data_IF_915102086120
#
_entry.id   IF_915102086120
#
_cell.length_a   1.000
_cell.length_b   1.000
_cell.length_c   1.000
_cell.angle_alpha   90.00
_cell.angle_beta   90.00
_cell.angle_gamma   90.00
#
_symmetry.space_group_name_H-M   'P 1'
#
loop_
_entity.id
_entity.type
_entity.pdbx_description
1 polymer ?
#
# COMPACT_ATOMS: atom_id res chain seq x y z
N UNK A 1 41.10 0.68 29.52
CA UNK A 1 39.99 -0.03 29.34
C UNK A 1 39.98 -0.61 28.58
N UNK A 2 39.50 -2.29 28.60
CA UNK A 2 39.43 -2.55 26.97
C UNK A 2 37.93 -2.67 26.77
N UNK A 3 37.15 -2.83 25.48
CA UNK A 3 35.92 -2.18 24.58
C UNK A 3 35.22 -3.71 25.32
N UNK A 4 33.75 -3.39 25.78
CA UNK A 4 32.86 -4.76 26.48
C UNK A 4 32.56 -5.31 25.12
N UNK A 5 32.15 -6.39 25.12
CA UNK A 5 32.13 -7.49 23.93
C UNK A 5 31.21 -7.58 23.05
N UNK A 6 30.24 -6.59 23.98
CA UNK A 6 28.81 -6.65 22.47
C UNK A 6 29.02 -5.72 21.45
N UNK A 7 29.89 -4.89 21.53
CA UNK A 7 30.62 -3.62 21.01
C UNK A 7 31.44 -4.13 19.42
N UNK A 8 30.51 -4.54 18.60
CA UNK A 8 31.19 -4.48 17.59
C UNK A 8 31.83 -3.53 17.14
N UNK A 9 33.22 -4.06 16.67
CA UNK A 9 34.27 -2.92 16.23
C UNK A 9 33.54 -2.04 14.65
N UNK A 10 32.82 -1.14 14.77
CA UNK A 10 32.25 -0.28 13.62
C UNK A 10 33.36 -0.30 12.02
N UNK A 11 34.19 -0.94 12.23
CA UNK A 11 35.60 -1.10 11.05
C UNK A 11 35.50 -2.19 10.25
N UNK A 12 34.63 -2.98 10.13
CA UNK A 12 34.73 -4.35 8.92
C UNK A 12 33.88 -4.20 8.07
N UNK A 13 34.88 -4.21 6.94
CA UNK A 13 34.79 -4.05 5.33
C UNK A 13 33.55 -4.85 5.46
N UNK A 14 32.31 -4.25 5.23
CA UNK A 14 31.31 -4.69 4.39
C UNK A 14 31.27 -5.73 3.12
N UNK A 15 31.21 -7.29 3.34
CA UNK A 15 31.32 -8.20 2.30
C UNK A 15 30.70 -7.77 1.21
N UNK A 16 31.43 -8.24 0.01
CA UNK A 16 30.95 -7.84 -1.13
C UNK A 16 29.24 -8.67 -1.74
N UNK A 17 29.49 -9.69 -0.76
CA UNK A 17 28.22 -10.04 -0.88
C UNK A 17 26.93 -9.59 0.15
N UNK A 18 27.40 -8.93 1.02
CA UNK A 18 26.68 -8.30 1.82
C UNK A 18 26.32 -6.84 1.00
N UNK A 19 26.99 -6.55 1.01
CA UNK A 19 26.30 -5.16 -0.31
C UNK A 19 26.11 -5.63 -1.45
N UNK A 20 26.08 -6.16 -2.36
CA UNK A 20 25.18 -6.97 -3.24
C UNK A 20 23.74 -7.57 -2.43
N UNK A 21 23.57 -8.00 -1.85
CA UNK A 21 22.08 -8.43 -0.94
C UNK A 21 21.41 -7.29 -0.24
N UNK A 22 22.48 -6.20 -0.02
CA UNK A 22 21.61 -4.99 0.32
C UNK A 22 21.48 -4.10 -0.77
N UNK A 23 21.78 -4.06 -2.22
CA UNK A 23 21.76 -3.45 -3.08
C UNK A 23 20.41 -4.16 -3.64
N UNK A 24 20.09 -5.42 -3.89
CA UNK A 24 19.36 -6.16 -4.56
C UNK A 24 18.10 -5.89 -3.95
N UNK A 25 17.88 -5.87 -2.16
CA UNK A 25 16.89 -5.13 -1.43
C UNK A 25 16.07 -4.08 -1.21
N UNK A 26 17.27 -2.97 -1.61
CA UNK A 26 17.15 -1.53 -2.33
C UNK A 26 16.15 -1.82 -3.48
N UNK A 27 17.02 -2.33 -4.80
CA UNK A 27 16.18 -2.81 -5.80
C UNK A 27 14.79 -3.15 -6.19
N UNK A 28 14.56 -4.25 -5.06
CA UNK A 28 13.49 -4.81 -5.07
C UNK A 28 12.41 -4.03 -4.42
N UNK A 29 12.70 -3.21 -3.45
CA UNK A 29 11.74 -1.87 -3.03
C UNK A 29 11.40 -0.55 -3.76
N UNK A 30 12.37 -0.48 -4.82
CA UNK A 30 12.08 0.54 -5.92
C UNK A 30 11.61 -0.12 -6.95
N UNK A 31 11.51 -1.11 -7.74
CA UNK A 31 11.05 -1.79 -8.43
C UNK A 31 9.29 -2.76 -8.34
N UNK A 32 9.27 -2.20 -6.82
CA UNK A 32 7.83 -2.68 -6.80
C UNK A 32 6.91 -1.79 -6.97
N UNK A 33 5.82 -2.53 -7.45
CA UNK A 33 4.50 -2.24 -8.08
C UNK A 33 3.87 -1.35 -7.14
N UNK A 34 3.27 -0.19 -7.48
CA UNK A 34 2.52 0.56 -6.24
C UNK A 34 1.24 0.14 -5.73
N UNK A 35 0.71 -0.44 -4.74
CA UNK A 35 -0.55 -0.59 -4.07
C UNK A 35 -1.39 0.37 -4.10
N UNK A 36 -2.91 0.07 -3.71
CA UNK A 36 -4.10 1.03 -3.73
C UNK A 36 -3.48 2.10 -2.25
N UNK A 37 -3.25 1.60 -1.01
CA UNK A 37 -2.98 2.70 0.08
C UNK A 37 -1.91 3.48 -0.51
N UNK A 38 -0.97 3.21 -1.08
CA UNK A 38 0.18 4.09 -1.79
C UNK A 38 -0.28 5.37 -2.85
N UNK A 39 -1.25 4.89 -3.50
CA UNK A 39 -1.77 5.61 -4.74
C UNK A 39 -2.74 6.53 -4.27
N UNK A 40 -4.03 6.19 -2.98
CA UNK A 40 -4.76 6.97 -2.50
C UNK A 40 -3.81 8.12 -1.50
N UNK A 41 -2.86 7.89 -0.84
CA UNK A 41 -2.04 8.37 -0.17
C UNK A 41 -1.59 9.64 -1.36
N UNK A 42 -1.01 9.25 -2.37
CA UNK A 42 -0.46 10.62 -3.18
C UNK A 42 -1.66 11.68 -3.95
N UNK A 43 -2.82 10.87 -3.80
CA UNK A 43 -4.25 11.96 -4.42
C UNK A 43 -4.37 12.76 -3.34
N UNK A 44 -4.48 11.91 -2.04
CA UNK A 44 -5.47 12.91 -1.25
C UNK A 44 -4.76 13.57 0.11
N UNK A 45 -3.39 13.55 0.12
CA UNK A 45 -2.32 13.80 0.91
C UNK A 45 -2.54 13.56 2.46
N UNK A 46 -3.57 13.37 3.21
CA UNK A 46 -4.60 12.69 3.69
C UNK A 46 -5.35 12.03 4.55
N UNK A 47 -5.12 10.78 3.57
CA UNK A 47 -6.59 9.89 3.49
C UNK A 47 -6.29 9.41 5.02
N UNK A 48 -7.40 9.11 5.98
CA UNK A 48 -7.57 8.61 7.61
C UNK A 48 -8.42 7.30 7.56
N UNK A 49 -7.46 6.35 8.13
CA UNK A 49 -8.07 5.07 8.32
C UNK A 49 -8.30 4.20 9.07
N UNK A 50 -9.92 4.53 8.98
CA UNK A 50 -9.68 3.09 10.75
C UNK A 50 -9.92 1.81 10.53
N UNK A 51 -9.40 1.01 11.02
CA UNK A 51 -9.94 -0.52 11.06
C UNK A 51 -10.54 -1.21 12.43
N UNK A 52 -11.54 -2.15 12.38
CA UNK A 52 -12.26 -2.45 13.09
C UNK A 52 -11.57 -4.26 13.30
N UNK A 53 -11.74 -4.38 14.26
CA UNK A 53 -11.10 -6.35 14.16
C UNK A 53 -13.08 -6.50 14.26
N UNK A 54 -13.42 -7.59 13.40
CA UNK A 54 -15.20 -8.26 13.95
C UNK A 54 -14.55 -9.61 14.03
N UNK A 55 -14.73 -10.33 15.43
CA UNK A 55 -14.88 -11.22 16.01
C UNK A 55 -15.44 -12.28 15.01
N UNK A 56 -15.30 -13.22 14.39
CA UNK A 56 -15.83 -14.56 13.87
C UNK A 56 -16.43 -14.97 14.99
N UNK A 57 -18.08 -14.99 15.58
CA UNK A 57 -18.14 -16.28 16.56
C UNK A 57 -18.35 -17.49 15.62
N UNK A 58 -17.54 -18.04 15.88
CA UNK A 58 -17.15 -19.73 15.34
C UNK A 58 -15.98 -20.00 15.60
N UNK A 59 -15.66 -21.42 15.77
CA UNK A 59 -14.29 -22.15 15.57
C UNK A 59 -13.70 -22.08 14.73
N UNK A 60 -13.06 -21.26 14.05
CA UNK A 60 -12.03 -21.23 13.04
C UNK A 60 -11.13 -19.77 12.85
N UNK A 61 -10.58 -19.87 12.99
CA UNK A 61 -9.00 -18.84 12.75
C UNK A 61 -9.21 -18.19 11.73
N UNK A 62 -10.20 -17.43 11.31
CA UNK A 62 -10.33 -16.66 10.11
C UNK A 62 -11.11 -15.16 10.71
N UNK A 63 -9.77 -14.34 11.03
CA UNK A 63 -10.13 -12.71 11.73
C UNK A 63 -9.92 -12.27 10.66
N UNK A 64 -11.45 -11.53 10.73
CA UNK A 64 -11.63 -10.52 9.42
C UNK A 64 -11.71 -9.00 9.55
N UNK A 65 -11.22 -8.43 9.47
CA UNK A 65 -10.39 -6.73 9.44
C UNK A 65 -11.35 -6.17 8.68
N UNK A 66 -12.28 -4.74 9.26
CA UNK A 66 -12.54 -4.08 8.33
C UNK A 66 -12.23 -2.95 8.87
N UNK A 67 -11.92 -2.47 7.25
CA UNK A 67 -11.08 -0.97 7.38
C UNK A 67 -11.89 -0.25 6.41
N UNK A 68 -11.92 1.50 7.15
CA UNK A 68 -13.05 2.34 6.33
C UNK A 68 -12.07 3.29 6.08
N UNK A 69 -11.95 4.38 4.88
CA UNK A 69 -11.26 5.67 4.45
C UNK A 69 -12.22 6.57 4.09
N UNK A 70 -11.99 7.79 4.92
CA UNK A 70 -12.93 9.24 4.30
C UNK A 70 -12.30 9.56 2.89
N UNK A 71 -12.80 10.13 1.92
CA UNK A 71 -12.29 10.53 0.45
C UNK A 71 -13.35 12.02 -0.10
N UNK A 72 -12.77 12.63 -0.18
CA UNK A 72 -14.33 13.86 -0.02
C UNK A 72 -15.45 13.87 0.18
N UNK A 73 -15.36 13.22 1.47
CA UNK A 73 -16.76 13.37 2.31
C UNK A 73 -17.22 12.11 2.51
N UNK A 74 -17.23 11.07 1.10
CA UNK A 74 -17.83 9.78 1.18
C UNK A 74 -17.03 8.58 2.23
N UNK A 75 -17.34 8.25 2.66
CA UNK A 75 -16.79 6.60 3.19
C UNK A 75 -16.61 5.25 2.88
N UNK A 76 -15.65 4.93 2.45
CA UNK A 76 -15.65 4.03 1.43
C UNK A 76 -15.04 2.77 2.91
N UNK A 77 -15.19 1.48 2.54
CA UNK A 77 -15.19 0.47 3.88
C UNK A 77 -14.17 -1.11 3.04
N UNK A 78 -14.05 -1.36 3.67
CA UNK A 78 -13.28 -2.74 2.66
C UNK A 78 -12.92 -3.99 3.85
N UNK A 79 -12.85 -5.24 3.41
CA UNK A 79 -12.81 -6.57 4.22
C UNK A 79 -11.75 -7.55 3.68
N UNK A 80 -10.63 -7.42 5.12
CA UNK A 80 -9.93 -7.85 5.15
C UNK A 80 -9.45 -9.50 5.40
N UNK A 81 -8.35 -10.61 5.15
CA UNK A 81 -8.22 -12.07 6.19
C UNK A 81 -7.30 -11.18 7.80
N UNK A 82 -6.29 -9.97 6.91
CA UNK A 82 -5.93 -8.99 7.09
C UNK A 82 -5.50 -7.60 7.39
N UNK A 83 -5.44 -7.10 8.24
CA UNK A 83 -5.26 -5.38 8.90
C UNK A 83 -4.95 -4.52 7.29
N UNK A 84 -4.02 -5.64 7.09
CA UNK A 84 -3.35 -4.60 5.69
C UNK A 84 -3.78 -4.57 4.23
N UNK A 85 -4.84 -6.19 3.84
CA UNK A 85 -5.66 -6.28 3.23
C UNK A 85 -6.89 -5.56 3.57
N UNK A 86 -7.46 -5.68 4.51
CA UNK A 86 -8.97 -4.51 4.53
C UNK A 86 -8.29 -2.87 4.43
N UNK A 87 -7.10 -2.66 4.72
CA UNK A 87 -7.26 -1.03 4.46
C UNK A 87 -6.87 -1.33 2.43
N UNK A 88 -6.24 -2.20 2.24
CA UNK A 88 -6.52 -2.13 0.88
C UNK A 88 -7.67 -2.28 -0.19
N UNK A 89 -8.38 -3.28 0.26
CA UNK A 89 -9.52 -2.74 -0.30
C UNK A 89 -10.62 -1.41 0.18
N UNK A 90 -9.78 -1.47 1.23
CA UNK A 90 -11.17 0.53 1.75
C UNK A 90 -10.37 1.29 0.50
N UNK A 91 -8.93 1.38 0.08
CA UNK A 91 -8.14 1.93 -0.43
C UNK A 91 -8.76 1.68 -1.95
N UNK A 92 -8.80 0.72 -2.45
CA UNK A 92 -9.36 0.17 -3.98
C UNK A 92 -10.67 0.58 -4.06
N UNK A 93 -12.01 0.60 -3.27
CA UNK A 93 -13.31 1.54 -3.18
C UNK A 93 -12.94 2.79 -3.47
N UNK A 94 -12.24 3.67 -2.56
CA UNK A 94 -12.08 5.17 -3.09
C UNK A 94 -11.70 5.41 -3.99
N UNK A 95 -10.48 4.39 -5.02
CA UNK A 95 -9.74 5.19 -6.05
C UNK A 95 -10.52 4.86 -7.26
N UNK A 96 -11.61 3.74 -6.99
CA UNK A 96 -12.51 3.45 -7.92
C UNK A 96 -13.94 4.84 -7.85
N UNK A 97 -13.88 5.27 -6.82
CA UNK A 97 -14.86 6.16 -7.02
C UNK A 97 -14.32 7.65 -7.31
N UNK A 98 -12.57 7.82 -6.81
CA UNK A 98 -11.93 8.98 -7.59
C UNK A 98 -11.81 8.90 -9.17
N UNK A 99 -12.07 7.69 -10.08
CA UNK A 99 -11.62 7.40 -11.31
C UNK A 99 -12.72 7.65 -12.01
N UNK A 100 -14.15 7.41 -11.41
CA UNK A 100 -15.71 7.25 -11.53
C UNK A 100 -15.65 8.56 -11.91
N UNK A 101 -15.55 9.36 -10.74
CA UNK A 101 -15.90 10.89 -10.79
C UNK A 101 -15.38 11.82 -11.50
N UNK A 102 -14.06 11.28 -11.75
CA UNK A 102 -13.06 12.39 -12.51
C UNK A 102 -13.69 12.33 -14.14
N UNK A 103 -14.07 11.03 -14.48
CA UNK A 103 -14.74 10.47 -15.86
C UNK A 103 -16.02 11.40 -16.09
N UNK A 104 -16.56 11.70 -15.24
CA UNK A 104 -18.30 12.57 -15.03
C UNK A 104 -18.34 13.75 -15.26
N UNK A 105 -17.02 14.16 -14.85
CA UNK A 105 -16.60 15.99 -15.11
C UNK A 105 -16.01 16.19 -15.74
N UNK A 106 -16.16 15.73 -17.13
CA UNK A 106 -15.36 16.59 -18.60
C UNK A 106 -15.78 17.80 -18.91
N UNK A 107 -16.33 18.29 -17.58
CA UNK A 107 -16.90 19.64 -17.72
C UNK A 107 -16.15 21.05 -17.24
N UNK A 108 -14.60 21.29 -17.80
CA UNK A 108 -14.25 22.38 -16.97
C UNK A 108 -13.43 22.97 -15.66
N UNK A 109 -12.59 21.98 -15.05
CA UNK A 109 -11.56 22.48 -14.46
C UNK A 109 -10.53 21.61 -14.64
N UNK A 110 -9.53 22.12 -14.87
CA UNK A 110 -8.39 21.61 -14.64
C UNK A 110 -7.39 21.90 -13.54
N UNK A 111 -8.01 20.90 -13.07
CA UNK A 111 -7.12 21.10 -11.48
C UNK A 111 -5.45 20.49 -11.67
N UNK A 112 -4.66 21.92 -11.82
CA UNK A 112 -3.57 22.05 -12.01
C UNK A 112 -2.50 20.93 -11.01
N UNK A 113 -1.99 19.66 -10.91
CA UNK A 113 -0.99 19.24 -10.11
C UNK A 113 -0.90 18.05 -9.63
N UNK A 114 -2.14 16.92 -9.59
CA UNK A 114 -2.31 15.68 -8.98
C UNK A 114 -2.45 14.52 -10.26
N UNK A 115 -1.24 13.86 -10.37
CA UNK A 115 -0.71 12.98 -11.53
C UNK A 115 -1.97 12.03 -11.19
N UNK A 116 -2.87 11.71 -12.02
CA UNK A 116 -3.35 10.34 -12.31
C UNK A 116 -4.58 10.69 -13.63
N UNK A 117 -4.64 9.66 -14.87
CA UNK A 117 -5.29 9.06 -14.78
C UNK A 117 -4.85 7.68 -14.80
N UNK A 118 -4.02 7.33 -15.71
CA UNK A 118 -3.51 5.75 -16.20
C UNK A 118 -1.97 5.42 -15.46
N UNK A 119 -1.46 6.43 -14.93
CA UNK A 119 -0.09 5.95 -14.86
C UNK A 119 -0.03 4.83 -13.22
N UNK A 120 -0.56 5.44 -11.95
CA UNK A 120 -1.24 4.68 -10.65
C UNK A 120 -1.83 3.57 -11.53
N UNK A 121 -2.85 3.38 -11.90
CA UNK A 121 -4.21 2.73 -12.68
C UNK A 121 -3.36 1.22 -13.50
N UNK A 122 -2.06 1.79 -14.40
CA UNK A 122 -1.74 0.57 -14.21
C UNK A 122 -0.33 0.19 -13.23
N UNK A 123 0.31 1.57 -12.42
CA UNK A 123 1.26 0.82 -11.33
C UNK A 123 0.30 -0.28 -10.57
N UNK A 124 -1.21 -0.29 -10.49
CA UNK A 124 -1.90 -0.87 -9.45
C UNK A 124 -2.16 -2.39 -10.42
N UNK A 125 -2.19 -1.94 -11.45
CA UNK A 125 -3.07 -3.68 -12.03
C UNK A 125 -1.56 -4.33 -12.27
N UNK A 126 0.02 -4.04 -12.67
CA UNK A 126 0.57 -4.38 -12.35
C UNK A 126 0.85 -5.30 -10.68
N UNK A 127 0.65 -4.55 -9.93
CA UNK A 127 0.77 -4.65 -8.32
C UNK A 127 -0.82 -5.96 -8.39
N UNK A 128 -1.64 -6.01 -8.99
CA UNK A 128 -3.00 -6.89 -8.69
C UNK A 128 -2.58 -8.32 -9.72
N UNK A 129 -1.38 -7.77 -10.68
CA UNK A 129 -1.27 -8.92 -11.62
C UNK A 129 -0.27 -9.68 -10.67
N UNK A 130 0.56 -8.76 -10.16
CA UNK A 130 1.91 -10.00 -9.68
C UNK A 130 1.67 -10.62 -8.06
N UNK A 131 0.78 -10.35 -7.57
CA UNK A 131 -0.31 -10.78 -6.72
C UNK A 131 -0.77 -12.00 -6.79
N UNK A 132 -1.23 -12.18 -7.98
CA UNK A 132 -2.53 -13.21 -8.83
C UNK A 132 -1.41 -14.53 -8.56
N UNK A 133 -0.63 -13.93 -9.28
CA UNK A 133 0.11 -14.86 -10.11
C UNK A 133 0.64 -16.17 -8.75
N UNK A 134 0.30 -16.44 -7.78
CA UNK A 134 0.88 -17.13 -6.94
C UNK A 134 -0.54 -18.22 -6.00
N UNK A 135 -1.12 -17.79 -6.44
CA UNK A 135 -2.12 -18.20 -6.10
C UNK A 135 -3.22 -19.63 -6.46
N UNK A 136 -2.39 -20.39 -7.02
CA UNK A 136 -2.35 -21.97 -7.97
C UNK A 136 -2.18 -22.89 -7.24
#
# INVERSE_FOLDING_TARGET
KKKPFWVKSNGGKVSKKERQRRRNVRLSKILQPKNAVMILNELVKSATYSVSDVPQLGDGHSAQYTASVNVDGVNHVGIGRSKIESKNQAAEAALKYIVKNRQDSDGDEKMEGVELPWQHVASFALFKLLNSWGED
#
